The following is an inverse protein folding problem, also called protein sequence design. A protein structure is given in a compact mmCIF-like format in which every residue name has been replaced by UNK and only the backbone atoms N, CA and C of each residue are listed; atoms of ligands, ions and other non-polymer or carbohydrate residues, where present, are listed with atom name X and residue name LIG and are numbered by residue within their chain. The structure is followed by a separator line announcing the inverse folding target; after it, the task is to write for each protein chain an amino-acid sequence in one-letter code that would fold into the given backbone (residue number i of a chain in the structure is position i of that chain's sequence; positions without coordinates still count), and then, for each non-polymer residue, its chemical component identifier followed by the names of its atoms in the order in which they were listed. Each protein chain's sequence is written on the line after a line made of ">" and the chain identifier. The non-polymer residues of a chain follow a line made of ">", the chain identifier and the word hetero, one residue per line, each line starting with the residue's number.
data_IF_375989005165
#
_entry.id   IF_375989005165
#
_cell.length_a   1.000
_cell.length_b   1.000
_cell.length_c   1.000
_cell.angle_alpha   90.00
_cell.angle_beta   90.00
_cell.angle_gamma   90.00
#
_symmetry.space_group_name_H-M   'P 1'
#
loop_
_entity.id
_entity.type
_entity.pdbx_description
1 polymer ?
#
# COMPACT_ATOMS: atom_id res chain seq x y z
N UNK A 1 9.96 13.81 39.38
CA UNK A 1 9.28 14.35 38.85
C UNK A 1 8.57 13.60 37.47
N UNK A 2 7.15 13.00 37.83
CA UNK A 2 6.44 11.77 37.14
C UNK A 2 5.77 12.68 36.27
N UNK A 3 6.18 12.48 34.75
CA UNK A 3 5.22 12.91 33.64
C UNK A 3 4.08 12.02 33.78
N UNK A 4 3.24 12.87 33.26
CA UNK A 4 1.88 13.18 33.36
C UNK A 4 0.85 12.16 32.32
N UNK A 5 0.99 10.38 32.51
CA UNK A 5 0.58 9.61 31.50
C UNK A 5 -0.93 9.89 31.08
N UNK A 6 -1.25 10.64 30.95
CA UNK A 6 -2.84 10.87 30.54
C UNK A 6 -2.97 11.30 29.05
N UNK A 7 -1.68 11.22 27.57
CA UNK A 7 -2.16 11.56 26.49
C UNK A 7 -1.50 10.29 25.63
N UNK A 8 -1.35 9.29 25.90
CA UNK A 8 -0.74 8.30 25.30
C UNK A 8 -1.84 7.74 23.90
N UNK A 9 -3.24 8.60 23.66
CA UNK A 9 -3.91 8.32 22.49
C UNK A 9 -4.26 9.14 22.28
N UNK A 10 -4.30 9.31 20.79
CA UNK A 10 -4.42 10.31 19.12
C UNK A 10 -5.99 9.74 18.44
N UNK A 11 -6.54 10.68 18.41
CA UNK A 11 -7.37 10.59 17.42
C UNK A 11 -6.97 10.32 15.96
N UNK A 12 -7.70 10.13 15.28
CA UNK A 12 -7.18 9.75 13.72
C UNK A 12 -7.04 11.38 13.52
N UNK A 13 -7.96 12.30 13.49
CA UNK A 13 -7.78 13.60 13.18
C UNK A 13 -5.90 13.83 13.68
N UNK A 14 -5.56 14.19 14.82
CA UNK A 14 -4.61 14.28 15.71
C UNK A 14 -2.84 13.62 15.18
N UNK A 15 -3.48 12.46 14.90
CA UNK A 15 -2.70 11.36 14.50
C UNK A 15 -2.23 11.91 12.75
N UNK A 16 -3.03 12.71 11.99
CA UNK A 16 -3.07 12.78 11.08
C UNK A 16 -1.94 14.12 10.49
N UNK A 17 -3.00 15.02 11.10
CA UNK A 17 -1.97 16.51 11.52
C UNK A 17 -0.59 16.25 11.82
N UNK A 18 -0.30 15.23 12.86
CA UNK A 18 1.25 14.60 13.66
C UNK A 18 1.74 14.03 12.83
N UNK A 19 1.47 13.55 11.79
CA UNK A 19 2.03 12.72 10.18
C UNK A 19 2.21 13.52 9.48
N UNK A 20 1.51 15.03 8.78
CA UNK A 20 1.60 15.21 7.97
C UNK A 20 1.06 14.97 6.45
N UNK A 21 -0.33 13.63 7.17
CA UNK A 21 -0.70 12.84 6.40
C UNK A 21 -2.60 13.28 6.12
N UNK A 22 -2.99 13.08 5.18
CA UNK A 22 -4.79 12.92 5.01
C UNK A 22 -5.41 12.26 5.65
N UNK A 23 -6.61 12.11 6.90
CA UNK A 23 -7.39 12.04 7.73
C UNK A 23 -7.74 10.13 6.94
N UNK A 24 -8.08 10.12 5.84
CA UNK A 24 -8.13 9.23 4.58
C UNK A 24 -7.00 8.53 4.86
N UNK A 25 -6.00 8.64 4.36
CA UNK A 25 -4.41 7.99 4.57
C UNK A 25 -4.08 7.18 6.30
N UNK A 26 -4.61 8.11 7.13
CA UNK A 26 -4.96 7.04 8.42
C UNK A 26 -5.79 6.36 8.36
N UNK A 27 -6.99 6.65 7.99
CA UNK A 27 -8.25 5.48 8.31
C UNK A 27 -7.51 4.06 7.60
N UNK A 28 -6.90 4.49 6.28
CA UNK A 28 -6.41 3.34 5.30
C UNK A 28 -5.63 2.46 6.09
N UNK A 29 -4.82 3.26 6.71
CA UNK A 29 -3.35 2.04 7.13
C UNK A 29 -3.68 1.49 8.34
N UNK A 30 -4.85 1.97 9.18
CA UNK A 30 -5.38 1.42 10.65
C UNK A 30 -6.38 0.20 9.43
N UNK A 31 -7.30 0.14 8.47
CA UNK A 31 -7.40 -0.68 7.65
C UNK A 31 -6.86 -1.45 7.45
N UNK A 32 -5.66 -1.58 6.57
CA UNK A 32 -4.75 -2.34 6.83
C UNK A 32 -3.54 -2.74 7.34
N UNK A 33 -3.75 -2.62 9.02
CA UNK A 33 -2.73 -2.44 10.14
C UNK A 33 -1.61 -2.45 10.01
N UNK A 34 -1.08 -1.19 9.28
CA UNK A 34 -0.07 -0.23 9.27
C UNK A 34 -0.11 0.46 10.76
N UNK A 35 -1.14 1.31 10.98
CA UNK A 35 -1.38 1.50 12.22
C UNK A 35 -2.02 0.68 13.40
N UNK A 36 -2.26 0.32 14.68
CA UNK A 36 -2.51 0.29 15.32
C UNK A 36 -3.85 0.79 15.97
N UNK A 37 -5.22 0.69 15.73
CA UNK A 37 -6.38 0.88 16.53
C UNK A 37 -6.63 0.24 17.71
N UNK A 38 -7.16 1.39 18.84
CA UNK A 38 -7.44 1.49 19.91
C UNK A 38 -9.05 1.53 20.14
N UNK A 39 -10.10 1.10 20.06
CA UNK A 39 -11.55 1.31 19.91
C UNK A 39 -12.01 2.08 21.31
N UNK A 40 -12.55 3.33 21.59
CA UNK A 40 -12.63 3.31 22.98
C UNK A 40 -14.44 3.42 22.80
N UNK A 41 -14.92 2.47 23.33
CA UNK A 41 -16.13 2.59 23.16
C UNK A 41 -16.82 2.70 21.66
N UNK A 42 -18.34 2.19 21.15
CA UNK A 42 -18.88 2.08 19.94
C UNK A 42 -18.52 2.62 18.95
N UNK A 43 -18.09 4.08 18.99
CA UNK A 43 -17.73 4.45 17.98
C UNK A 43 -16.28 5.48 17.65
N UNK A 44 -15.71 5.64 18.85
CA UNK A 44 -14.49 6.27 18.87
C UNK A 44 -13.31 5.46 18.51
N UNK A 45 -12.31 5.74 17.69
CA UNK A 45 -11.40 5.17 17.31
C UNK A 45 -10.05 5.93 17.36
N UNK A 46 -8.90 5.30 18.47
CA UNK A 46 -7.94 6.18 18.85
C UNK A 46 -6.35 5.35 18.39
N UNK A 47 -5.52 5.68 18.42
CA UNK A 47 -4.38 5.39 17.88
C UNK A 47 -3.21 5.49 18.79
N UNK A 48 -2.21 5.12 19.21
CA UNK A 48 -1.28 5.01 20.26
C UNK A 48 -0.16 5.95 20.01
N UNK A 49 0.06 6.44 20.71
CA UNK A 49 1.07 8.04 19.99
C UNK A 49 2.35 7.62 19.89
N UNK A 50 2.77 6.06 20.23
CA UNK A 50 4.36 5.60 20.00
C UNK A 50 3.96 5.07 18.78
N UNK A 51 2.90 4.70 18.06
CA UNK A 51 2.73 4.04 16.96
C UNK A 51 2.81 5.02 15.72
N UNK A 52 2.60 6.31 16.36
CA UNK A 52 1.79 7.89 15.14
C UNK A 52 3.90 7.93 15.23
N UNK A 53 4.85 8.27 16.15
CA UNK A 53 5.96 8.61 16.13
C UNK A 53 7.05 8.12 15.93
N UNK A 54 6.77 6.41 15.76
CA UNK A 54 7.97 5.35 15.78
C UNK A 54 6.88 4.55 14.41
N UNK A 55 6.16 4.93 13.26
CA UNK A 55 4.94 4.36 12.78
C UNK A 55 5.75 3.01 12.23
N UNK A 56 5.17 1.63 12.34
CA UNK A 56 6.08 0.44 11.89
C UNK A 56 5.07 0.55 10.37
N UNK A 57 5.55 1.79 9.40
CA UNK A 57 5.66 1.94 7.68
C UNK A 57 6.73 0.97 7.03
N UNK A 58 6.72 -0.49 7.71
CA UNK A 58 7.58 -0.90 6.62
C UNK A 58 7.37 -0.37 5.13
N UNK A 59 7.76 -0.26 4.17
CA UNK A 59 8.05 -0.06 2.76
C UNK A 59 7.31 -1.21 2.35
N UNK A 60 6.33 -1.19 1.80
CA UNK A 60 5.39 -2.80 1.18
C UNK A 60 3.99 -2.24 1.60
N UNK A 61 2.78 -2.38 0.44
CA UNK A 61 2.10 -2.89 0.63
C UNK A 61 1.55 -4.25 1.39
N UNK A 62 1.33 -4.18 2.86
CA UNK A 62 0.92 -5.00 3.73
C UNK A 62 -0.38 -6.11 3.14
N UNK A 63 -0.37 -6.95 1.94
CA UNK A 63 -1.22 -7.37 1.12
C UNK A 63 -2.21 -7.73 1.92
N UNK A 64 -3.27 -7.47 1.90
CA UNK A 64 -4.45 -7.32 2.76
C UNK A 64 -4.92 -8.70 3.39
N UNK A 65 -4.66 -8.86 5.28
CA UNK A 65 -4.75 -9.70 6.07
C UNK A 65 -5.88 -10.15 5.43
N UNK A 66 -6.22 -10.86 5.22
CA UNK A 66 -7.87 -11.05 4.36
C UNK A 66 -8.07 -11.62 3.48
N UNK A 67 -7.68 -12.59 2.58
CA UNK A 67 -7.98 -13.54 1.78
C UNK A 67 -7.07 -14.30 0.78
N UNK A 68 -6.23 -14.36 1.57
CA UNK A 68 -5.59 -15.79 1.23
C UNK A 68 -5.76 -16.85 1.99
N UNK A 69 -6.87 -17.54 2.47
CA UNK A 69 -7.09 -18.94 3.08
C UNK A 69 -6.19 -19.62 2.95
N UNK A 70 -5.57 -20.85 3.52
CA UNK A 70 -4.27 -21.76 3.45
C UNK A 70 -4.32 -22.29 1.96
N UNK A 71 -3.38 -21.31 1.35
CA UNK A 71 -3.40 -22.08 -0.19
C UNK A 71 -2.62 -23.23 0.17
N UNK A 72 -3.78 -24.68 -0.18
CA UNK A 72 -3.14 -25.56 -0.58
C UNK A 72 -2.25 -25.69 -1.51
N UNK A 73 -1.29 -25.18 -1.98
CA UNK A 73 -0.59 -25.34 -3.18
C UNK A 73 0.19 -26.87 -3.34
N UNK A 74 -1.15 -27.49 -4.14
CA UNK A 74 -0.71 -28.72 -4.64
C UNK A 74 0.62 -29.08 -5.39
N UNK A 75 1.91 -29.30 -5.31
CA UNK A 75 2.65 -29.35 -6.33
C UNK A 75 2.43 -29.53 -7.79
N UNK A 76 3.07 -28.22 -8.62
CA UNK A 76 2.67 -28.46 -9.98
C UNK A 76 2.48 -29.51 -10.57
N UNK A 77 2.06 -30.36 -11.50
CA UNK A 77 1.75 -31.37 -12.58
C UNK A 77 2.53 -31.56 -13.21
N UNK A 78 3.90 -32.12 -13.95
CA UNK A 78 4.33 -32.07 -15.14
C UNK A 78 3.91 -31.02 -16.59
N UNK A 79 2.31 -32.02 -16.36
CA UNK A 79 1.58 -30.81 -17.37
C UNK A 79 1.47 -29.25 -17.22
N UNK A 80 0.87 -28.66 -15.66
CA UNK A 80 1.04 -27.78 -15.91
C UNK A 80 2.40 -27.16 -15.64
N UNK A 81 3.38 -27.64 -15.36
CA UNK A 81 4.16 -26.69 -15.63
C UNK A 81 4.69 -26.35 -17.15
N UNK A 82 4.34 -27.39 -17.90
CA UNK A 82 4.56 -27.73 -19.57
C UNK A 82 3.84 -26.09 -19.85
N UNK A 83 2.64 -26.05 -19.38
CA UNK A 83 1.35 -24.91 -19.84
C UNK A 83 1.81 -24.31 -19.99
N UNK A 84 2.36 -23.68 -18.25
CA UNK A 84 3.07 -22.50 -17.46
C UNK A 84 4.04 -22.01 -18.30
N UNK A 85 5.19 -22.77 -18.89
CA UNK A 85 6.62 -22.64 -19.83
C UNK A 85 5.73 -21.94 -21.14
N UNK A 86 5.29 -22.55 -21.91
CA UNK A 86 4.65 -22.00 -22.82
C UNK A 86 4.12 -20.43 -22.67
N UNK A 87 3.08 -20.34 -21.77
CA UNK A 87 2.35 -19.18 -21.25
C UNK A 87 3.42 -18.11 -20.92
N UNK A 88 4.76 -18.77 -20.11
CA UNK A 88 5.96 -17.47 -20.17
C UNK A 88 6.73 -17.31 -21.19
N UNK A 89 6.80 -18.32 -21.93
CA UNK A 89 7.30 -17.67 -23.46
C UNK A 89 6.68 -16.93 -24.29
N UNK A 90 5.84 -16.85 -24.75
CA UNK A 90 4.33 -16.07 -25.06
C UNK A 90 4.52 -14.39 -24.96
N UNK A 91 4.61 -14.41 -23.29
CA UNK A 91 5.14 -13.79 -22.63
C UNK A 91 6.30 -12.43 -22.87
N UNK A 92 7.12 -13.64 -22.70
CA UNK A 92 8.16 -13.42 -23.17
C UNK A 92 8.65 -12.55 -24.11
N UNK A 93 8.23 -12.91 -25.61
CA UNK A 93 7.95 -12.58 -26.78
C UNK A 93 7.22 -11.44 -26.70
N UNK A 94 6.00 -10.69 -26.17
CA UNK A 94 5.28 -10.05 -25.95
C UNK A 94 5.67 -8.76 -25.43
N UNK A 95 6.98 -9.54 -24.20
CA UNK A 95 7.99 -8.34 -23.75
C UNK A 95 8.64 -7.80 -24.45
N UNK A 96 9.56 -8.98 -25.40
CA UNK A 96 10.26 -8.50 -26.33
C UNK A 96 9.96 -7.45 -26.99
N UNK A 97 8.45 -7.58 -28.12
CA UNK A 97 8.32 -6.87 -28.81
C UNK A 97 7.83 -5.56 -28.21
N UNK A 98 7.77 -5.18 -27.35
CA UNK A 98 7.15 -3.85 -26.45
C UNK A 98 8.52 -3.58 -26.13
N UNK A 99 9.58 -4.21 -25.73
CA UNK A 99 10.93 -3.31 -25.24
C UNK A 99 10.97 -2.71 -25.91
N UNK A 100 11.89 -1.12 -25.73
CA UNK A 100 12.07 -0.19 -26.39
C UNK A 100 12.88 -0.39 -27.51
N UNK A 101 13.05 0.16 -28.19
CA UNK A 101 14.27 0.45 -29.51
C UNK A 101 15.67 0.55 -29.09
N UNK A 102 16.65 0.28 -29.45
CA UNK A 102 17.94 0.40 -28.41
C UNK A 102 18.43 2.21 -28.68
N UNK A 103 18.35 2.44 -27.59
CA UNK A 103 18.26 3.79 -27.40
C UNK A 103 17.16 5.11 -26.70
N UNK A 104 16.02 3.75 -26.59
CA UNK A 104 15.19 4.76 -26.45
C UNK A 104 15.20 4.87 -24.63
N UNK A 105 15.05 5.30 -23.75
CA UNK A 105 14.60 5.72 -22.28
C UNK A 105 13.81 4.65 -21.92
N UNK A 106 14.12 3.74 -21.00
CA UNK A 106 12.98 2.94 -20.07
C UNK A 106 11.81 3.84 -19.88
N UNK A 107 10.60 3.37 -19.70
CA UNK A 107 9.32 3.94 -18.86
C UNK A 107 9.83 4.50 -17.68
N UNK A 108 9.17 5.65 -17.56
CA UNK A 108 9.40 6.53 -16.61
C UNK A 108 9.01 5.45 -15.10
N UNK A 109 9.56 5.67 -14.11
CA UNK A 109 9.16 4.86 -12.78
C UNK A 109 7.41 5.48 -12.25
N UNK A 110 7.23 4.06 -12.30
CA UNK A 110 5.44 4.24 -12.51
C UNK A 110 4.89 5.34 -11.20
N UNK A 111 5.76 5.60 -10.48
CA UNK A 111 5.38 6.98 -9.48
C UNK A 111 5.03 8.16 -10.24
N UNK A 112 5.93 8.54 -11.44
CA UNK A 112 6.16 9.72 -12.17
C UNK A 112 4.37 9.73 -13.07
N UNK A 113 4.60 8.96 -13.69
CA UNK A 113 2.80 8.59 -14.18
C UNK A 113 1.64 8.58 -13.42
N UNK A 114 2.02 8.07 -12.23
CA UNK A 114 0.99 8.11 -10.94
C UNK A 114 0.73 9.65 -10.60
N UNK A 115 1.67 10.50 -10.48
CA UNK A 115 1.60 11.68 -9.98
C UNK A 115 1.39 12.62 -11.11
N UNK A 116 1.96 12.71 -12.35
CA UNK A 116 1.25 13.30 -13.44
C UNK A 116 -0.64 13.43 -13.45
N UNK A 117 -1.11 12.11 -13.72
CA UNK A 117 -2.32 12.01 -14.29
C UNK A 117 -2.76 12.23 -12.85
N UNK A 118 -2.76 12.31 -11.37
CA UNK A 118 -2.48 13.06 -10.34
C UNK A 118 -3.05 14.35 -10.08
N UNK A 119 -2.03 15.08 -10.94
CA UNK A 119 -1.74 16.96 -11.21
C UNK A 119 -2.80 16.92 -12.58
N UNK A 120 -2.82 15.95 -13.64
CA UNK A 120 -4.09 15.82 -14.34
C UNK A 120 -4.93 16.59 -13.78
N UNK A 121 -6.05 15.13 -13.38
CA UNK A 121 -7.27 15.10 -12.87
C UNK A 121 -7.36 16.60 -11.77
N UNK A 122 -6.27 16.75 -10.91
CA UNK A 122 -6.44 17.91 -9.93
C UNK A 122 -7.04 19.41 -10.99
N UNK A 123 -6.11 19.65 -11.95
CA UNK A 123 -6.62 20.79 -12.93
C UNK A 123 -7.88 20.13 -13.79
N UNK A 124 -8.21 19.14 -14.01
CA UNK A 124 -9.90 19.27 -13.93
C UNK A 124 -10.81 19.13 -13.36
N UNK A 125 -10.54 19.42 -12.56
CA UNK A 125 -11.31 19.30 -11.24
C UNK A 125 -11.71 20.66 -10.53
N UNK A 126 -10.61 21.19 -10.77
CA UNK A 126 -10.51 22.86 -10.42
C UNK A 126 -10.78 23.87 -11.67
N UNK A 127 -11.81 24.24 -11.71
CA UNK A 127 -12.58 25.22 -12.42
C UNK A 127 -11.94 26.51 -12.36
#
# INVERSE_FOLDING_TARGET
>A
MITNDHNDLLTVSEAAARLGVSVVTVRRWLKSGRLRAVRIGPRRVCIPRSDVEAPRLERGHAPARGRLGNINLSPLTDAEVAATLRFLEEAREISQRLSPQEGEPPLPPSWVLINEERDRRTEQLMP
#
